data_IF_904067926338
#
_entry.id   IF_904067926338
#
_cell.length_a   1.000
_cell.length_b   1.000
_cell.length_c   1.000
_cell.angle_alpha   90.00
_cell.angle_beta   90.00
_cell.angle_gamma   90.00
#
_symmetry.space_group_name_H-M   'P 1'
#
loop_
_entity.id
_entity.type
_entity.pdbx_description
1 polymer ?
#
# COMPACT_ATOMS: atom_id res chain seq x y z
N UNK A 1 -31.15 -25.32 42.73
CA UNK A 1 -29.85 -24.69 42.15
C UNK A 1 -29.55 -25.39 40.88
N UNK A 2 -30.20 -25.47 40.10
CA UNK A 2 -30.33 -25.32 38.30
C UNK A 2 -30.69 -24.60 37.54
N UNK A 3 -31.66 -23.89 37.73
CA UNK A 3 -32.43 -22.65 37.51
C UNK A 3 -31.74 -21.50 37.04
N UNK A 4 -30.84 -20.60 37.87
CA UNK A 4 -29.61 -19.84 37.83
C UNK A 4 -28.58 -20.49 36.72
N UNK A 5 -27.90 -21.46 36.63
CA UNK A 5 -26.80 -22.03 35.93
C UNK A 5 -27.88 -21.73 34.79
N UNK A 6 -28.97 -22.79 34.14
CA UNK A 6 -29.65 -22.36 33.73
C UNK A 6 -29.23 -20.95 32.11
N UNK A 7 -29.76 -20.51 33.29
CA UNK A 7 -30.30 -18.62 33.02
C UNK A 7 -28.74 -18.31 32.50
N UNK A 8 -27.55 -18.45 32.93
CA UNK A 8 -26.35 -18.02 33.02
C UNK A 8 -26.15 -18.75 31.50
N UNK A 9 -26.08 -20.10 31.27
CA UNK A 9 -26.03 -20.68 29.80
C UNK A 9 -26.18 -19.67 28.81
N UNK A 10 -28.08 -19.75 29.06
CA UNK A 10 -28.62 -19.20 27.86
C UNK A 10 -28.31 -17.71 28.04
N UNK A 11 -27.75 -16.71 28.52
CA UNK A 11 -27.20 -15.31 28.54
C UNK A 11 -25.50 -15.13 27.40
N UNK A 12 -25.15 -16.46 27.96
CA UNK A 12 -24.01 -16.68 27.59
C UNK A 12 -23.85 -16.76 25.60
N UNK A 13 -24.78 -18.35 25.38
CA UNK A 13 -24.93 -18.57 24.23
C UNK A 13 -25.49 -17.44 22.88
N UNK A 14 -26.71 -16.92 23.96
CA UNK A 14 -26.73 -15.41 23.36
C UNK A 14 -25.73 -14.39 22.59
N UNK A 15 -25.16 -14.19 24.37
CA UNK A 15 -24.52 -13.29 23.73
C UNK A 15 -23.02 -13.43 22.63
N UNK A 16 -22.52 -14.46 22.78
CA UNK A 16 -21.78 -15.08 21.61
C UNK A 16 -22.56 -15.50 20.24
N UNK A 17 -24.07 -15.64 20.02
CA UNK A 17 -24.30 -15.20 18.91
C UNK A 17 -24.50 -13.65 18.20
N UNK A 18 -24.68 -13.19 19.08
CA UNK A 18 -24.90 -11.61 19.17
C UNK A 18 -23.72 -11.23 18.26
N UNK A 19 -22.39 -11.62 19.25
CA UNK A 19 -20.81 -11.15 19.04
C UNK A 19 -20.66 -11.95 17.36
N UNK A 20 -20.54 -13.31 17.42
CA UNK A 20 -20.70 -13.70 16.03
C UNK A 20 -21.24 -13.02 14.85
N UNK A 21 -22.61 -12.97 14.97
CA UNK A 21 -23.52 -11.73 14.17
C UNK A 21 -22.79 -10.92 13.39
N UNK A 22 -22.47 -10.02 14.55
CA UNK A 22 -22.35 -8.67 14.42
C UNK A 22 -20.51 -9.04 13.98
N UNK A 23 -19.58 -9.78 14.16
CA UNK A 23 -18.48 -10.38 13.21
C UNK A 23 -18.67 -10.74 11.72
N UNK A 24 -19.73 -11.50 11.75
CA UNK A 24 -20.08 -12.09 10.39
C UNK A 24 -20.20 -10.66 9.24
N UNK A 25 -21.60 -9.92 9.91
CA UNK A 25 -21.81 -8.64 9.74
C UNK A 25 -20.93 -7.61 9.04
N UNK A 26 -20.08 -7.22 10.06
CA UNK A 26 -19.14 -6.35 9.54
C UNK A 26 -17.92 -6.86 8.57
N UNK A 27 -17.60 -8.11 8.64
CA UNK A 27 -16.89 -8.56 7.25
C UNK A 27 -17.81 -9.09 6.31
N UNK A 28 -19.15 -8.78 6.21
CA UNK A 28 -19.80 -9.01 5.10
C UNK A 28 -19.89 -7.32 4.18
N UNK A 29 -19.74 -6.31 5.36
CA UNK A 29 -20.00 -5.28 5.09
C UNK A 29 -18.40 -4.65 4.90
N UNK A 30 -17.46 -4.97 5.18
CA UNK A 30 -16.31 -4.63 4.68
C UNK A 30 -15.72 -5.52 3.08
N UNK A 31 -16.65 -6.48 2.81
CA UNK A 31 -16.48 -7.43 1.84
C UNK A 31 -17.69 -6.64 0.78
N UNK A 32 -18.29 -6.27 0.94
CA UNK A 32 -19.54 -5.41 0.17
C UNK A 32 -19.05 -4.06 -0.59
N UNK A 33 -18.14 -3.16 0.64
CA UNK A 33 -17.52 -2.26 0.20
C UNK A 33 -16.03 -2.39 -0.15
N UNK A 34 -15.27 -2.96 0.11
CA UNK A 34 -14.27 -3.75 -0.65
C UNK A 34 -14.50 -4.11 -2.60
N UNK A 35 -15.85 -4.81 -2.53
CA UNK A 35 -16.01 -4.83 -3.81
C UNK A 35 -16.83 -3.85 -5.03
N UNK A 36 -16.15 -2.64 -4.47
CA UNK A 36 -16.70 -0.96 -5.34
C UNK A 36 -15.11 -1.89 -6.73
N UNK A 37 -15.05 -2.22 -7.98
CA UNK A 37 -15.18 -2.20 -8.89
C UNK A 37 -13.36 -1.95 -9.26
N UNK A 38 -12.80 -2.48 -8.15
CA UNK A 38 -11.65 -2.28 -8.49
C UNK A 38 -10.95 -3.41 -9.21
N UNK A 39 -11.75 -2.96 -11.14
CA UNK A 39 -11.07 -3.58 -11.93
C UNK A 39 -9.70 -4.37 -12.59
N UNK A 40 -8.98 -3.87 -12.29
CA UNK A 40 -7.58 -4.42 -12.25
C UNK A 40 -7.24 -5.56 -11.23
N UNK A 41 -7.33 -6.59 -12.14
CA UNK A 41 -6.45 -7.76 -11.55
C UNK A 41 -5.53 -7.37 -10.43
N UNK A 42 -4.84 -8.09 -9.56
CA UNK A 42 -3.79 -8.06 -8.52
C UNK A 42 -2.57 -8.33 -9.16
N UNK A 43 -2.62 -8.51 -10.49
CA UNK A 43 -1.34 -9.00 -11.82
C UNK A 43 -0.87 -7.28 -12.19
N UNK A 44 -2.00 -6.61 -12.77
CA UNK A 44 -2.10 -5.64 -13.66
C UNK A 44 -1.75 -4.59 -11.95
N UNK A 45 -2.13 -4.73 -10.92
CA UNK A 45 -1.96 -4.11 -9.85
C UNK A 45 -0.65 -3.83 -9.51
N UNK A 46 0.12 -4.92 -9.87
CA UNK A 46 1.90 -5.60 -9.11
C UNK A 46 2.33 -5.09 -10.43
N UNK A 47 2.73 -4.99 -11.80
CA UNK A 47 3.23 -4.46 -12.87
C UNK A 47 3.17 -2.67 -12.68
N UNK A 48 1.90 -2.20 -12.64
CA UNK A 48 1.67 -0.49 -12.37
C UNK A 48 2.53 -0.34 -10.81
N UNK A 49 2.60 -0.94 -10.27
CA UNK A 49 3.26 -0.99 -9.19
C UNK A 49 5.06 -1.13 -9.16
N UNK A 50 5.48 -1.79 -9.92
CA UNK A 50 6.62 -2.23 -10.53
C UNK A 50 7.08 -0.58 -11.76
N UNK A 51 6.21 -0.21 -12.59
CA UNK A 51 6.87 0.58 -13.57
C UNK A 51 6.63 1.91 -12.32
N UNK A 52 6.05 2.58 -11.55
CA UNK A 52 5.99 3.65 -10.90
C UNK A 52 7.47 3.41 -9.49
N UNK A 53 7.69 2.27 -9.55
CA UNK A 53 8.98 1.93 -8.29
C UNK A 53 9.83 2.75 -8.42
N UNK A 54 10.88 3.26 -9.53
CA UNK A 54 11.83 3.93 -9.36
C UNK A 54 11.49 5.72 -9.21
N UNK A 55 10.33 5.88 -9.29
CA UNK A 55 9.69 7.24 -9.29
C UNK A 55 9.88 7.64 -7.91
N UNK A 56 8.75 6.31 -7.24
CA UNK A 56 8.36 6.72 -5.41
C UNK A 56 9.92 6.46 -4.87
N UNK A 57 11.28 5.69 -5.38
CA UNK A 57 11.77 5.94 -4.79
C UNK A 57 13.11 7.24 -4.57
N UNK A 58 13.05 7.79 -6.07
CA UNK A 58 13.30 9.44 -6.29
C UNK A 58 12.63 10.62 -5.78
N UNK A 59 10.96 10.21 -5.21
CA UNK A 59 9.88 11.30 -4.70
C UNK A 59 10.06 10.93 -2.96
N UNK A 60 10.90 10.03 -2.56
CA UNK A 60 11.79 9.76 -1.27
C UNK A 60 13.07 10.32 -1.06
N UNK A 61 13.62 10.63 -2.00
CA UNK A 61 15.12 10.85 -1.76
C UNK A 61 14.70 12.70 -2.01
N UNK A 62 14.04 13.06 -2.78
CA UNK A 62 13.46 14.23 -3.13
C UNK A 62 13.23 15.21 -1.55
N UNK A 63 12.08 13.77 -0.65
CA UNK A 63 11.30 14.59 0.40
C UNK A 63 12.59 14.52 1.16
N UNK A 64 13.11 13.31 1.86
CA UNK A 64 14.52 13.58 2.75
C UNK A 64 15.25 14.90 2.76
N UNK A 65 15.72 15.02 1.34
CA UNK A 65 16.68 16.21 0.78
C UNK A 65 15.83 17.55 1.73
N UNK A 66 14.31 17.49 1.38
CA UNK A 66 13.67 18.87 2.18
C UNK A 66 13.76 18.70 3.41
N UNK A 67 13.73 17.62 4.05
CA UNK A 67 13.70 17.81 5.66
C UNK A 67 14.93 18.04 5.83
N UNK A 68 16.05 17.54 5.42
CA UNK A 68 17.41 17.83 6.08
C UNK A 68 17.86 19.51 5.98
N UNK A 69 17.08 19.95 4.94
CA UNK A 69 17.24 21.44 4.56
C UNK A 69 16.61 22.55 5.39
N UNK A 70 16.03 22.29 6.69
CA UNK A 70 15.05 22.50 7.13
C UNK A 70 14.78 24.11 8.50
N UNK A 71 15.48 24.93 8.20
CA UNK A 71 15.46 26.21 8.62
C UNK A 71 14.53 26.66 8.32
N UNK A 72 13.81 26.78 6.81
CA UNK A 72 12.67 28.16 6.10
C UNK A 72 11.76 27.02 5.39
N UNK A 73 11.54 26.09 5.49
CA UNK A 73 10.48 24.97 4.25
C UNK A 73 9.11 25.36 4.98
N UNK A 74 8.75 25.87 6.10
CA UNK A 74 7.07 25.94 6.58
C UNK A 74 7.31 27.27 6.33
N UNK A 75 6.09 28.33 5.26
CA UNK A 75 6.25 29.18 5.22
C UNK A 75 5.71 29.93 7.05
N UNK A 76 6.40 30.90 7.47
CA UNK A 76 5.92 31.57 8.39
C UNK A 76 5.57 32.67 8.43
N UNK A 77 4.35 32.89 7.34
CA UNK A 77 4.47 34.12 6.45
C UNK A 77 2.87 33.43 6.31
N UNK A 78 1.22 34.21 6.48
CA UNK A 78 0.60 34.70 6.82
C UNK A 78 -0.23 33.92 4.64
N UNK A 79 0.22 33.19 4.31
CA UNK A 79 0.09 32.76 3.03
C UNK A 79 -1.70 32.22 2.74
N UNK A 80 -2.37 32.84 1.78
CA UNK A 80 -3.67 32.38 2.06
C UNK A 80 -4.33 30.61 1.43
N UNK A 81 -3.36 30.06 1.73
CA UNK A 81 -3.85 28.57 1.21
C UNK A 81 -4.62 27.75 2.41
N UNK A 82 -5.69 28.47 3.23
CA UNK A 82 -6.28 27.69 4.46
C UNK A 82 -7.31 27.98 4.02
N UNK A 83 -7.63 27.48 3.26
CA UNK A 83 -9.77 27.28 3.11
C UNK A 83 -9.76 26.09 3.81
N UNK A 84 -9.79 26.10 5.24
CA UNK A 84 -10.92 25.19 6.44
C UNK A 84 -11.85 26.20 6.98
N UNK A 85 -12.73 26.24 6.06
CA UNK A 85 -14.07 26.62 6.68
C UNK A 85 -14.41 25.48 7.98
N UNK A 86 -13.87 25.83 9.31
CA UNK A 86 -14.38 25.15 10.53
C UNK A 86 -15.26 25.91 11.27
N UNK A 87 -16.52 26.03 11.46
CA UNK A 87 -17.52 26.74 12.23
C UNK A 87 -16.94 26.23 13.64
N UNK A 88 -15.82 26.88 14.21
CA UNK A 88 -15.70 26.98 15.67
C UNK A 88 -14.57 27.86 15.93
N UNK A 89 -14.28 28.49 16.53
CA UNK A 89 -13.34 29.39 17.32
C UNK A 89 -12.48 29.07 18.15
N UNK A 90 -12.06 27.72 18.03
CA UNK A 90 -11.06 27.26 18.92
C UNK A 90 -9.56 27.99 18.83
N UNK A 91 -9.15 28.71 19.97
CA UNK A 91 -7.55 29.37 20.45
C UNK A 91 -7.14 29.49 19.08
N UNK A 92 -6.07 30.13 19.30
CA UNK A 92 -5.33 30.89 18.54
C UNK A 92 -4.34 30.20 19.12
N UNK A 93 -3.80 28.77 18.14
CA UNK A 93 -2.59 28.05 18.45
C UNK A 93 -1.66 28.97 17.88
N UNK A 94 -0.76 28.71 18.46
CA UNK A 94 0.90 29.66 17.82
C UNK A 94 1.36 29.29 16.89
N UNK A 95 1.97 30.15 16.06
CA UNK A 95 1.89 29.85 14.72
C UNK A 95 3.78 29.30 14.64
N UNK A 96 4.30 29.10 15.56
CA UNK A 96 5.49 27.59 16.27
C UNK A 96 5.15 26.58 15.71
N UNK A 97 3.77 26.37 16.88
CA UNK A 97 2.81 24.56 17.43
C UNK A 97 2.50 24.61 16.17
N UNK A 98 1.90 25.35 15.03
CA UNK A 98 1.27 24.81 13.66
C UNK A 98 2.27 24.91 12.70
N UNK A 99 3.91 25.15 12.82
CA UNK A 99 4.72 24.52 12.05
C UNK A 99 5.06 23.47 12.10
N UNK A 100 5.48 22.93 13.50
CA UNK A 100 5.44 21.62 14.51
C UNK A 100 4.41 20.97 13.85
N UNK A 101 3.05 20.85 13.61
CA UNK A 101 2.25 19.79 13.38
C UNK A 101 2.84 19.89 12.08
N UNK A 102 2.55 20.47 11.22
CA UNK A 102 2.99 20.32 9.78
C UNK A 102 4.12 19.66 9.51
N UNK A 103 5.23 19.76 10.38
CA UNK A 103 6.86 19.62 10.19
C UNK A 103 6.36 17.96 10.35
N UNK A 104 6.15 17.10 11.33
CA UNK A 104 5.41 16.29 12.31
C UNK A 104 4.22 15.03 11.34
N UNK A 105 3.55 15.56 10.46
CA UNK A 105 2.53 15.32 9.46
C UNK A 105 3.17 15.23 7.80
N UNK A 106 4.04 15.71 7.81
CA UNK A 106 5.34 15.61 6.56
C UNK A 106 5.91 14.43 7.15
N UNK A 107 6.56 14.58 7.97
CA UNK A 107 7.44 13.05 8.49
C UNK A 107 6.74 11.69 8.35
N UNK A 108 5.76 11.50 8.87
CA UNK A 108 4.84 10.75 9.15
C UNK A 108 4.70 10.21 7.76
N UNK A 109 3.99 11.17 7.26
CA UNK A 109 4.01 10.85 5.27
C UNK A 109 5.39 10.29 4.54
N UNK A 110 6.68 10.71 4.76
CA UNK A 110 7.45 10.54 4.30
C UNK A 110 7.68 8.76 4.94
N UNK A 111 7.68 8.19 6.51
CA UNK A 111 7.41 7.08 6.51
C UNK A 111 6.96 6.01 6.11
N UNK A 112 5.26 6.64 6.25
CA UNK A 112 4.23 5.72 5.22
C UNK A 112 4.60 5.22 4.19
N UNK A 113 5.22 6.09 3.18
CA UNK A 113 5.66 6.01 2.25
C UNK A 113 7.04 4.94 1.72
N UNK A 114 8.05 5.68 2.84
CA UNK A 114 9.34 4.52 2.80
C UNK A 114 9.07 3.30 3.76
N UNK A 115 7.74 2.97 4.41
CA UNK A 115 7.51 1.41 4.54
C UNK A 115 6.91 0.88 3.31
N UNK A 116 6.12 1.60 2.75
CA UNK A 116 5.72 1.11 1.00
C UNK A 116 6.80 0.66 -0.14
N UNK A 117 7.31 1.33 -0.37
CA UNK A 117 8.75 1.27 -1.04
C UNK A 117 9.91 -0.21 -0.42
N UNK A 118 9.99 -0.40 0.91
CA UNK A 118 10.37 -1.00 2.00
C UNK A 118 9.70 -2.77 1.45
N UNK A 119 8.67 -2.73 1.40
CA UNK A 119 7.74 -3.83 1.41
C UNK A 119 8.06 -4.22 -0.52
N UNK A 120 8.35 -3.41 -1.36
CA UNK A 120 8.72 -3.80 -2.80
C UNK A 120 9.91 -4.26 -2.65
N UNK A 121 11.09 -3.59 -2.12
CA UNK A 121 12.40 -4.02 -1.99
C UNK A 121 12.51 -5.59 -1.33
N UNK A 122 11.70 -5.84 -0.49
CA UNK A 122 11.32 -6.75 0.45
C UNK A 122 11.08 -8.22 -0.72
N UNK A 123 10.40 -8.01 -1.35
CA UNK A 123 9.62 -8.59 -2.37
C UNK A 123 10.69 -8.85 -3.92
N UNK A 124 11.23 -8.35 -4.18
CA UNK A 124 12.23 -8.36 -5.10
C UNK A 124 13.24 -8.91 -4.29
N UNK A 125 13.80 -9.14 -2.97
CA UNK A 125 15.25 -9.59 -2.42
C UNK A 125 14.33 -11.11 -2.70
N UNK A 126 13.18 -11.69 -2.42
CA UNK A 126 12.51 -12.77 -2.17
C UNK A 126 13.35 -13.55 -3.70
N UNK A 127 13.14 -12.85 -4.96
CA UNK A 127 13.16 -12.96 -6.59
C UNK A 127 14.85 -13.22 -7.10
N UNK A 128 15.25 -12.15 -5.95
CA UNK A 128 16.74 -12.30 -6.72
C UNK A 128 17.46 -13.21 -7.32
N UNK A 129 17.61 -14.59 -6.52
CA UNK A 129 17.93 -15.83 -6.87
C UNK A 129 17.75 -16.81 -7.97
N UNK A 130 16.59 -15.94 -8.66
CA UNK A 130 15.81 -16.17 -10.09
C UNK A 130 16.87 -16.32 -11.22
N UNK A 131 17.22 -17.14 -11.76
CA UNK A 131 17.56 -17.08 -13.42
C UNK A 131 17.21 -15.48 -14.24
N UNK A 132 16.03 -14.95 -14.38
CA UNK A 132 14.89 -14.59 -15.21
C UNK A 132 15.29 -13.44 -14.33
N UNK A 133 15.46 -13.07 -12.88
CA UNK A 133 14.96 -12.03 -12.44
C UNK A 133 15.01 -10.81 -13.00
N UNK A 134 16.17 -10.48 -13.45
CA UNK A 134 16.68 -9.23 -14.52
C UNK A 134 15.89 -8.91 -15.49
N UNK A 135 14.86 -9.82 -15.66
CA UNK A 135 13.82 -8.83 -16.43
C UNK A 135 12.64 -8.11 -16.29
N UNK A 136 12.33 -8.08 -14.64
CA UNK A 136 11.61 -6.76 -14.10
C UNK A 136 12.59 -5.87 -13.71
N UNK A 137 13.87 -5.66 -13.87
CA UNK A 137 13.87 -3.99 -13.42
C UNK A 137 14.52 -3.89 -15.25
N UNK A 138 15.11 -4.37 -16.29
CA UNK A 138 14.83 -4.10 -17.75
C UNK A 138 13.67 -3.78 -18.21
N UNK A 139 12.47 -4.50 -17.61
CA UNK A 139 11.36 -4.36 -18.14
C UNK A 139 10.53 -3.07 -17.60
N UNK A 140 10.16 -2.99 -16.15
CA UNK A 140 10.11 -1.85 -15.26
C UNK A 140 10.59 -0.47 -15.24
N UNK A 141 11.85 -0.75 -14.95
CA UNK A 141 12.67 0.37 -14.66
C UNK A 141 13.31 1.10 -15.47
N UNK A 142 13.47 0.16 -16.28
CA UNK A 142 14.22 0.44 -17.93
C UNK A 142 13.63 0.96 -18.98
N UNK A 143 12.47 0.13 -18.69
CA UNK A 143 11.02 0.17 -19.79
C UNK A 143 11.95 -0.37 -21.16
N UNK A 144 12.37 -1.05 -21.22
CA UNK A 144 12.83 -2.12 -22.04
C UNK A 144 11.62 -2.86 -23.09
N UNK A 145 11.39 -3.09 -24.02
CA UNK A 145 10.73 -3.72 -25.07
C UNK A 145 11.23 -5.34 -24.73
N UNK A 146 10.30 -6.27 -25.05
CA UNK A 146 10.60 -7.57 -24.89
C UNK A 146 11.32 -8.11 -25.90
N UNK A 147 11.41 -7.39 -26.74
CA UNK A 147 12.01 -7.39 -28.07
C UNK A 147 14.05 -7.12 -27.80
N UNK A 148 13.81 -6.18 -27.50
CA UNK A 148 15.22 -5.87 -26.50
C UNK A 148 15.51 -6.65 -25.95
N UNK A 149 14.71 -6.87 -24.74
CA UNK A 149 15.25 -8.14 -23.86
C UNK A 149 15.42 -9.60 -24.26
N UNK A 150 14.50 -9.94 -25.16
CA UNK A 150 15.27 -11.04 -25.87
C UNK A 150 16.49 -11.00 -26.70
N UNK A 151 16.55 -10.26 -27.55
CA UNK A 151 18.33 -10.23 -27.49
C UNK A 151 19.47 -9.93 -26.85
N UNK A 152 19.10 -9.07 -25.26
CA UNK A 152 20.20 -9.52 -24.55
C UNK A 152 19.98 -11.11 -23.80
N UNK A 153 19.27 -11.51 -23.64
CA UNK A 153 19.34 -12.92 -23.55
C UNK A 153 19.27 -13.95 -24.25
N UNK A 154 19.05 -13.69 -25.74
CA UNK A 154 19.53 -14.42 -27.29
C UNK A 154 18.23 -15.59 -26.59
N UNK A 155 17.12 -15.10 -26.37
CA UNK A 155 15.96 -15.91 -26.46
C UNK A 155 15.25 -15.90 -27.09
N UNK A 156 14.01 -16.28 -27.09
CA UNK A 156 12.83 -15.99 -27.48
C UNK A 156 12.04 -15.24 -27.23
N UNK A 157 11.18 -14.18 -27.61
CA UNK A 157 10.50 -13.44 -27.01
C UNK A 157 8.94 -14.52 -26.29
N UNK A 158 8.30 -15.18 -26.66
CA UNK A 158 7.72 -16.41 -25.65
C UNK A 158 8.13 -16.63 -24.14
N UNK A 159 9.51 -16.88 -24.29
CA UNK A 159 10.51 -17.55 -23.02
C UNK A 159 10.38 -15.97 -22.18
N UNK A 160 10.99 -15.18 -23.04
CA UNK A 160 10.76 -13.74 -21.60
C UNK A 160 9.41 -13.61 -21.35
N UNK A 161 8.27 -13.54 -21.87
CA UNK A 161 6.87 -13.27 -21.88
C UNK A 161 6.20 -13.79 -20.58
N UNK A 162 7.07 -14.76 -20.77
CA UNK A 162 6.61 -16.19 -19.91
C UNK A 162 7.07 -16.39 -18.89
N UNK A 163 8.48 -16.37 -18.52
CA UNK A 163 9.33 -15.94 -16.99
C UNK A 163 9.07 -14.56 -16.56
N UNK A 164 8.61 -13.44 -17.49
CA UNK A 164 7.80 -12.12 -16.87
C UNK A 164 6.75 -12.61 -16.22
N UNK A 165 5.84 -12.99 -16.61
CA UNK A 165 4.54 -13.18 -16.18
C UNK A 165 4.91 -14.44 -14.83
N UNK A 166 5.33 -15.04 -14.71
CA UNK A 166 5.90 -15.98 -14.03
C UNK A 166 6.39 -15.41 -12.75
N UNK A 167 7.49 -14.30 -13.07
CA UNK A 167 8.01 -13.52 -11.59
C UNK A 167 7.07 -12.10 -11.18
N UNK A 168 6.08 -11.84 -12.18
CA UNK A 168 4.85 -10.71 -11.87
C UNK A 168 3.81 -11.85 -10.43
N UNK A 169 3.57 -13.03 -11.25
CA UNK A 169 2.69 -13.50 -10.42
C UNK A 169 2.94 -13.75 -8.92
N UNK A 170 4.62 -14.19 -9.00
CA UNK A 170 4.71 -14.42 -7.57
C UNK A 170 5.45 -12.93 -6.72
N UNK A 171 5.64 -11.90 -7.23
CA UNK A 171 5.56 -10.81 -6.63
C UNK A 171 4.31 -10.42 -6.18
N UNK A 172 2.98 -10.82 -6.75
CA UNK A 172 1.55 -10.56 -6.85
C UNK A 172 1.19 -11.02 -5.61
N UNK A 173 1.69 -12.22 -5.22
CA UNK A 173 1.18 -13.18 -4.16
C UNK A 173 1.76 -12.40 -2.54
N UNK A 174 2.99 -12.48 -2.80
CA UNK A 174 4.09 -11.38 -2.23
C UNK A 174 3.46 -10.05 -1.36
N UNK A 175 3.07 -8.97 -2.27
CA UNK A 175 2.37 -7.62 -2.13
C UNK A 175 0.97 -7.72 -2.03
N UNK A 176 0.04 -8.65 -2.70
CA UNK A 176 -1.09 -8.59 -2.41
C UNK A 176 -1.61 -9.59 -1.78
N UNK A 177 -0.94 -10.66 -0.75
CA UNK A 177 -1.71 -11.38 -0.62
C UNK A 177 -3.15 -11.67 0.04
N UNK A 178 -3.61 -11.15 0.35
CA UNK A 178 -5.32 -10.41 0.72
C UNK A 178 -6.05 -10.55 -0.59
N UNK A 179 -5.74 -9.02 -1.25
CA UNK A 179 -6.26 -9.46 -2.65
C UNK A 179 -6.21 -10.37 -3.71
N UNK A 180 -4.84 -11.53 -3.50
CA UNK A 180 -5.11 -12.69 -4.49
C UNK A 180 -5.78 -13.45 -4.17
N UNK A 181 -6.03 -13.76 -2.67
CA UNK A 181 -6.84 -15.01 -2.47
C UNK A 181 -8.29 -14.46 -2.97
N UNK A 182 -8.42 -13.28 -2.52
CA UNK A 182 -9.89 -12.93 -2.38
C UNK A 182 -10.52 -13.20 -4.06
N UNK A 183 -9.78 -12.81 -5.26
CA UNK A 183 -9.39 -13.17 -6.64
C UNK A 183 -9.82 -14.70 -6.92
N UNK A 184 -9.35 -15.53 -6.03
CA UNK A 184 -9.61 -16.84 -6.47
C UNK A 184 -10.92 -17.67 -5.98
N UNK A 185 -11.67 -16.78 -5.24
CA UNK A 185 -13.21 -16.63 -4.72
C UNK A 185 -14.13 -15.99 -5.59
N UNK A 186 -13.61 -14.93 -6.28
CA UNK A 186 -14.56 -14.73 -6.92
C UNK A 186 -14.52 -15.03 -8.86
#
# INVERSE_FOLDING_TARGET
MNDERLMAIIKTTAEEAAECSSSMTLLKFQKGNLMKDNKRSTFKKTESLLYNYPKFKQIIKEREEVLSLESNFFPTGKSADIVRYSKQPQGTKDMDELIKEKHDAYELSLERTKRSVKLIDDALTKIIEDPYYEIIPEKYFEVKTHEQIAEIYSKDISTITRNKNRLVNELKIILFSDEAITELFT
#
